data_IF_903090086863
#
_entry.id   IF_903090086863
#
_cell.length_a   1.000
_cell.length_b   1.000
_cell.length_c   1.000
_cell.angle_alpha   90.00
_cell.angle_beta   90.00
_cell.angle_gamma   90.00
#
_symmetry.space_group_name_H-M   'P 1'
#
loop_
_entity.id
_entity.type
_entity.pdbx_description
1 polymer ?
#
# COMPACT_ATOMS: atom_id res chain seq x y z
N UNK A 1 2.22 -12.15 -7.66
CA UNK A 1 2.51 -11.07 -8.69
C UNK A 1 3.76 -10.80 -9.29
N UNK A 2 4.38 -11.31 -9.99
CA UNK A 2 5.86 -10.36 -10.15
C UNK A 2 5.41 -9.84 -11.27
N UNK A 3 5.95 -8.19 -10.63
CA UNK A 3 6.23 -7.20 -11.92
C UNK A 3 5.01 -6.58 -11.84
N UNK A 4 4.08 -6.44 -10.80
CA UNK A 4 3.07 -5.49 -10.86
C UNK A 4 2.78 -4.77 -11.01
N UNK A 5 2.84 -3.11 -11.95
CA UNK A 5 3.15 -1.94 -12.21
C UNK A 5 2.47 -1.48 -11.11
N UNK A 6 0.94 -1.81 -11.03
CA UNK A 6 0.60 -0.71 -9.66
C UNK A 6 0.25 -1.53 -8.30
N UNK A 7 -0.99 -2.50 -8.79
CA UNK A 7 -1.58 -3.28 -8.17
C UNK A 7 -2.92 -2.52 -7.10
N UNK A 8 -3.48 -2.07 -8.07
CA UNK A 8 -5.08 -1.31 -7.06
C UNK A 8 -5.79 -2.19 -6.60
N UNK A 9 -5.32 -3.54 -6.45
CA UNK A 9 -6.49 -4.47 -5.82
C UNK A 9 -5.81 -4.42 -4.54
N UNK A 10 -4.48 -4.31 -4.20
CA UNK A 10 -3.90 -3.88 -2.73
C UNK A 10 -3.72 -2.47 -2.23
N UNK A 11 -4.49 -1.51 -3.25
CA UNK A 11 -5.08 0.15 -2.25
C UNK A 11 -6.08 -0.67 -1.54
N UNK A 12 -7.13 -1.14 -2.13
CA UNK A 12 -7.99 -1.81 -1.99
C UNK A 12 -8.73 -2.41 -0.81
N UNK A 13 -7.48 -3.42 -0.84
CA UNK A 13 -7.56 -3.81 0.71
C UNK A 13 -6.89 -3.24 1.41
N UNK A 14 -6.27 -2.49 1.49
CA UNK A 14 -5.89 -1.80 2.80
C UNK A 14 -6.64 -0.75 3.14
N UNK A 15 -7.09 -0.49 2.26
CA UNK A 15 -8.71 0.49 2.30
C UNK A 15 -9.80 -0.47 3.14
N UNK A 16 -10.19 -1.50 2.74
CA UNK A 16 -10.27 -1.92 3.48
C UNK A 16 -9.74 -2.51 5.09
N UNK A 17 -8.95 -2.21 5.12
CA UNK A 17 -8.85 -2.98 6.60
C UNK A 17 -7.44 -4.10 6.66
N UNK A 18 -7.46 -4.30 4.85
CA UNK A 18 -6.99 -5.69 5.21
C UNK A 18 -5.27 -5.54 6.08
N UNK A 19 -4.66 -6.89 6.13
CA UNK A 19 -3.14 -6.90 6.47
C UNK A 19 -2.25 -7.35 5.24
N UNK A 20 -1.99 -6.45 3.73
CA UNK A 20 -1.35 -6.61 2.60
C UNK A 20 -0.03 -8.02 2.70
N UNK A 21 -0.42 -8.95 2.28
CA UNK A 21 1.07 -9.49 1.82
C UNK A 21 1.11 -10.13 0.43
N UNK A 22 2.43 -8.86 -0.09
CA UNK A 22 2.33 -8.84 -1.40
C UNK A 22 4.05 -9.53 -1.57
N UNK A 23 3.92 -9.33 -3.12
CA UNK A 23 5.03 -9.87 -3.98
C UNK A 23 6.02 -8.93 -3.41
N UNK A 24 7.33 -9.22 -3.34
CA UNK A 24 7.97 -7.67 -3.48
C UNK A 24 8.72 -7.76 -4.88
N UNK A 25 7.75 -6.89 -5.38
CA UNK A 25 8.36 -6.15 -6.84
C UNK A 25 7.51 -5.41 -7.32
N UNK A 26 7.89 -4.49 -8.04
CA UNK A 26 7.15 -3.38 -8.64
C UNK A 26 6.38 -2.75 -7.55
N UNK A 27 5.10 -1.92 -8.39
CA UNK A 27 4.69 -0.63 -6.91
C UNK A 27 4.10 -1.29 -6.09
N UNK A 28 3.69 -2.56 -5.82
CA UNK A 28 3.57 -3.20 -4.67
C UNK A 28 4.64 -2.90 -3.21
N UNK A 29 5.92 -2.77 -3.65
CA UNK A 29 6.65 -2.63 -2.39
C UNK A 29 7.52 -0.91 -2.84
N UNK A 30 7.30 -0.09 -3.71
CA UNK A 30 7.84 0.76 -4.30
C UNK A 30 6.90 1.99 -3.85
N UNK A 31 5.29 1.77 -3.93
CA UNK A 31 4.74 2.66 -4.16
C UNK A 31 3.49 2.49 -2.94
N UNK A 32 3.01 1.08 -2.18
CA UNK A 32 2.13 1.01 -2.39
C UNK A 32 2.10 0.16 -0.55
N UNK A 33 2.82 -0.83 -0.12
CA UNK A 33 3.15 -1.57 0.96
C UNK A 33 4.41 -0.95 1.43
N UNK A 34 4.31 0.60 1.77
CA UNK A 34 5.62 1.18 1.96
C UNK A 34 5.44 1.59 3.77
N UNK A 35 6.62 1.85 4.30
CA UNK A 35 6.22 2.68 5.94
C UNK A 35 5.29 3.73 5.90
N UNK A 36 4.50 3.77 6.88
CA UNK A 36 3.71 4.74 7.17
C UNK A 36 3.71 5.65 8.39
N UNK A 37 4.28 6.58 8.45
CA UNK A 37 4.73 7.03 9.99
C UNK A 37 5.83 6.35 10.68
N UNK A 38 6.84 5.87 9.85
CA UNK A 38 7.83 5.59 10.19
C UNK A 38 7.26 3.80 10.48
N UNK A 39 6.42 3.07 10.51
CA UNK A 39 5.76 2.08 10.76
C UNK A 39 5.19 1.13 9.52
N UNK A 40 5.62 -0.13 9.54
CA UNK A 40 5.15 -1.26 8.26
C UNK A 40 3.59 -1.29 8.10
N UNK A 41 3.29 -1.45 6.95
CA UNK A 41 1.77 -1.46 6.46
C UNK A 41 1.47 -2.84 6.26
N UNK A 42 2.17 -3.35 5.98
CA UNK A 42 2.23 -4.61 5.83
C UNK A 42 3.20 -5.76 5.24
N UNK A 43 3.76 -6.86 4.44
CA UNK A 43 4.57 -7.91 4.67
C UNK A 43 5.00 -7.89 2.99
N UNK A 44 6.39 -8.22 2.78
CA UNK A 44 6.80 -8.43 1.35
C UNK A 44 7.11 -10.32 1.33
N UNK A 45 7.12 -10.77 0.18
CA UNK A 45 7.86 -11.92 0.00
C UNK A 45 8.00 -12.10 -1.41
N UNK A 46 9.14 -13.01 -1.75
CA UNK A 46 9.33 -13.64 -3.06
C UNK A 46 9.21 -14.62 -3.25
N UNK A 47 9.09 -15.57 -2.45
CA UNK A 47 9.45 -17.02 -2.50
C UNK A 47 8.10 -17.40 -1.71
N UNK A 48 7.35 -19.17 -2.55
CA UNK A 48 6.87 -19.17 -1.56
C UNK A 48 6.59 -19.80 0.18
N UNK A 49 8.04 -20.21 0.56
CA UNK A 49 8.29 -20.10 1.92
C UNK A 49 7.74 -18.93 2.26
N UNK A 50 8.67 -18.13 1.67
CA UNK A 50 8.61 -16.68 2.26
C UNK A 50 6.88 -16.05 2.44
N UNK A 51 6.20 -16.41 1.30
CA UNK A 51 5.00 -15.97 1.96
C UNK A 51 4.32 -16.70 2.83
N UNK A 52 4.61 -18.54 2.84
CA UNK A 52 3.91 -19.14 4.09
C UNK A 52 4.41 -18.57 5.45
N UNK A 53 5.51 -17.91 5.47
CA UNK A 53 6.46 -16.97 6.47
C UNK A 53 5.55 -15.79 6.90
N UNK A 54 5.40 -15.30 5.64
CA UNK A 54 4.86 -13.64 6.07
C UNK A 54 3.23 -14.05 6.37
N UNK A 55 2.41 -14.80 5.50
CA UNK A 55 1.11 -14.92 5.85
C UNK A 55 0.99 -15.72 7.14
N UNK A 56 2.26 -16.55 8.05
CA UNK A 56 1.77 -17.04 9.23
C UNK A 56 1.63 -15.88 10.16
N UNK A 57 2.96 -14.88 10.00
CA UNK A 57 3.18 -13.55 10.91
C UNK A 57 1.73 -13.06 10.75
N UNK A 58 1.41 -13.08 10.09
CA UNK A 58 0.12 -11.55 9.29
C UNK A 58 -0.96 -12.08 9.97
N UNK A 59 -1.35 -13.61 9.94
CA UNK A 59 -2.27 -14.00 10.96
C UNK A 59 -2.28 -14.14 12.64
N UNK A 60 -1.32 -14.51 12.74
CA UNK A 60 -0.70 -14.76 14.30
C UNK A 60 -0.29 -13.14 15.07
N UNK A 61 -0.18 -12.06 14.67
CA UNK A 61 -0.03 -10.75 15.08
C UNK A 61 -0.67 -10.86 16.34
N UNK A 62 -0.28 -10.21 17.27
CA UNK A 62 -1.32 -9.64 18.46
C UNK A 62 -2.30 -8.69 18.13
N UNK A 63 -3.04 -8.67 18.55
CA UNK A 63 -4.75 -8.34 18.07
C UNK A 63 -4.62 -6.42 18.06
N UNK A 64 -3.73 -6.22 18.83
CA UNK A 64 -3.43 -5.04 19.08
C UNK A 64 -2.52 -4.61 17.79
N UNK A 65 -1.51 -5.41 17.54
CA UNK A 65 -0.42 -4.78 16.50
C UNK A 65 -1.05 -5.14 14.97
N UNK A 66 -2.08 -6.08 15.05
CA UNK A 66 -2.93 -6.38 13.88
C UNK A 66 -3.66 -5.41 13.64
N UNK A 67 -4.49 -4.36 14.74
CA UNK A 67 -5.40 -3.45 14.88
C UNK A 67 -5.16 -2.05 14.37
N UNK A 68 -3.19 -1.88 14.51
CA UNK A 68 -2.37 -0.70 14.51
C UNK A 68 -2.06 -0.77 12.88
N UNK A 69 -1.43 -1.74 12.54
CA UNK A 69 -1.06 -2.49 10.91
C UNK A 69 -2.61 -1.76 10.25
N UNK A 70 -3.51 -2.32 10.30
CA UNK A 70 -4.57 -2.08 8.98
C UNK A 70 -5.39 -0.95 9.34
N UNK A 71 -4.86 0.07 10.44
CA UNK A 71 -5.29 1.54 10.60
C UNK A 71 -4.17 2.13 9.90
N UNK A 72 -2.80 2.00 10.06
CA UNK A 72 -2.30 2.18 9.58
C UNK A 72 -2.13 2.23 7.70
N UNK A 73 -2.50 0.81 7.47
CA UNK A 73 -2.39 0.40 6.02
C UNK A 73 -3.38 1.29 5.25
N UNK A 74 -4.64 1.54 5.72
CA UNK A 74 -6.11 2.47 5.30
C UNK A 74 -5.85 3.55 5.19
N UNK A 75 -5.10 4.61 6.43
CA UNK A 75 -4.47 5.46 6.31
C UNK A 75 -4.04 6.03 5.51
N UNK A 76 -2.61 4.71 4.85
CA UNK A 76 -1.64 4.74 4.10
C UNK A 76 -2.38 5.29 2.72
N UNK A 77 -3.45 4.58 2.45
CA UNK A 77 -3.84 4.13 1.27
C UNK A 77 -5.09 5.09 0.81
N UNK A 78 -5.19 5.98 1.23
CA UNK A 78 -6.06 7.46 1.25
C UNK A 78 -5.23 8.33 0.39
N UNK A 79 -4.05 8.69 0.01
CA UNK A 79 -3.21 9.42 -1.11
C UNK A 79 -3.52 8.44 -2.68
N UNK A 80 -4.37 7.53 -2.40
CA UNK A 80 -4.86 7.16 -3.81
C UNK A 80 -5.86 7.02 -3.83
N UNK A 81 -6.94 8.07 -3.26
CA UNK A 81 -8.47 8.43 -3.88
C UNK A 81 -8.10 9.31 -4.55
N UNK A 82 -9.42 9.40 -5.34
CA UNK A 82 -9.84 10.41 -6.08
C UNK A 82 -9.59 12.08 -6.11
N UNK A 83 -10.04 12.28 -4.73
CA UNK A 83 -9.74 13.53 -4.66
C UNK A 83 -8.56 13.65 -4.50
N UNK A 84 -7.43 12.91 -3.60
CA UNK A 84 -5.57 13.24 -3.98
C UNK A 84 -5.35 13.30 -5.50
N UNK A 85 -6.33 12.59 -6.40
CA UNK A 85 -5.95 12.47 -7.84
C UNK A 85 -6.02 13.73 -8.28
N UNK A 86 -7.24 13.87 -8.02
CA UNK A 86 -7.80 15.41 -8.64
C UNK A 86 -7.11 16.36 -8.05
N UNK A 87 -6.81 16.68 -7.07
CA UNK A 87 -6.10 17.44 -6.43
C UNK A 87 -5.01 17.71 -6.99
N UNK A 88 -3.71 16.55 -6.97
CA UNK A 88 -2.15 16.98 -7.56
C UNK A 88 -2.41 17.12 -9.04
N UNK A 89 -3.25 16.22 -9.60
CA UNK A 89 -3.49 16.49 -11.55
C UNK A 89 -3.90 18.19 -11.57
N UNK A 90 -5.03 18.16 -10.57
CA UNK A 90 -5.38 20.31 -10.77
C UNK A 90 -4.37 20.94 -10.96
N UNK A 91 -3.34 21.27 -9.93
CA UNK A 91 -2.38 21.88 -9.28
C UNK A 91 -1.38 21.82 -10.17
N UNK A 92 -1.38 20.25 -10.85
CA UNK A 92 0.01 20.26 -11.94
C UNK A 92 -0.72 20.67 -13.33
N UNK A 93 -1.75 20.99 -13.62
CA UNK A 93 -2.56 21.25 -14.67
C UNK A 93 -2.40 23.60 -14.81
N UNK A 94 -2.55 23.63 -13.64
CA UNK A 94 -2.11 24.89 -13.48
C UNK A 94 -0.91 25.63 -13.83
N UNK A 95 0.16 24.83 -13.15
CA UNK A 95 1.62 24.59 -13.51
C UNK A 95 2.02 24.85 -15.31
N UNK A 96 1.59 23.54 -15.82
CA UNK A 96 1.60 23.40 -16.90
C UNK A 96 0.76 24.68 -18.16
N UNK A 97 -0.07 24.95 -17.95
CA UNK A 97 -0.98 26.16 -18.28
C UNK A 97 -0.70 27.54 -18.02
N UNK A 98 0.28 27.84 -17.24
CA UNK A 98 1.18 29.16 -17.10
C UNK A 98 2.20 28.82 -18.01
N UNK A 99 2.68 27.74 -18.66
CA UNK A 99 4.06 27.90 -19.44
C UNK A 99 3.65 27.59 -21.14
N UNK A 100 2.03 27.67 -21.42
CA UNK A 100 1.59 27.87 -22.92
C UNK A 100 1.22 29.02 -23.15
#
# INVERSE_FOLDING_TARGET
>A
MVEEHFGIGIVEFMGAGLIPVVHASGGPVMDIVVPFEGEPTGFHAVTVDEFATQLHKALTLPPEEALAMRERARRSSERFSTTAFEHGFGALWEDVRELL
#
